data_IF_578466332203
#
_entry.id   IF_578466332203
#
_cell.length_a   1.000
_cell.length_b   1.000
_cell.length_c   1.000
_cell.angle_alpha   90.00
_cell.angle_beta   90.00
_cell.angle_gamma   90.00
#
_symmetry.space_group_name_H-M   'P 1'
#
loop_
_entity.id
_entity.type
_entity.pdbx_description
1 polymer ?
#
# COMPACT_ATOMS: atom_id res chain seq x y z
N UNK A 1 -19.25 80.17 -46.08
CA UNK A 1 -18.11 81.00 -45.04
C UNK A 1 -19.25 80.58 -43.77
N UNK A 2 -18.88 79.61 -43.12
CA UNK A 2 -18.65 79.60 -41.27
C UNK A 2 -19.70 80.13 -40.25
N UNK A 3 -20.09 79.52 -39.14
CA UNK A 3 -19.46 78.53 -38.32
C UNK A 3 -20.68 78.08 -37.90
N UNK A 4 -20.50 76.67 -37.59
CA UNK A 4 -21.85 76.39 -36.25
C UNK A 4 -20.28 75.11 -35.41
N UNK A 5 -20.59 75.04 -33.93
CA UNK A 5 -19.66 74.38 -33.22
C UNK A 5 -19.73 73.00 -33.04
N UNK A 6 -19.16 72.43 -32.87
CA UNK A 6 -18.69 71.12 -32.27
C UNK A 6 -19.69 70.43 -30.86
N UNK A 7 -20.44 69.52 -31.02
CA UNK A 7 -21.06 68.67 -30.12
C UNK A 7 -20.36 67.30 -29.75
N UNK A 8 -19.30 67.39 -28.76
CA UNK A 8 -18.61 65.89 -28.76
C UNK A 8 -19.32 64.87 -28.04
N UNK A 9 -19.11 64.24 -29.09
CA UNK A 9 -19.83 62.69 -28.44
C UNK A 9 -18.80 61.90 -27.46
N UNK A 10 -19.51 61.79 -26.29
CA UNK A 10 -18.87 61.45 -25.45
C UNK A 10 -18.85 59.40 -25.71
N UNK A 11 -17.89 58.98 -25.60
CA UNK A 11 -17.96 57.79 -26.18
C UNK A 11 -18.37 56.60 -24.82
N UNK A 12 -19.46 56.10 -25.23
CA UNK A 12 -19.78 54.90 -24.46
C UNK A 12 -18.52 53.79 -24.12
N UNK A 13 -18.05 53.96 -22.79
CA UNK A 13 -17.14 53.24 -22.15
C UNK A 13 -18.15 52.38 -20.92
N UNK A 14 -18.52 51.18 -21.91
CA UNK A 14 -19.80 50.22 -21.45
C UNK A 14 -18.69 49.61 -20.29
N UNK A 15 -18.50 49.73 -19.16
CA UNK A 15 -17.72 49.06 -18.02
C UNK A 15 -18.13 47.85 -18.13
N UNK A 16 -17.47 46.59 -17.74
CA UNK A 16 -17.99 45.19 -18.28
C UNK A 16 -18.63 45.02 -16.38
N UNK A 17 -20.13 44.52 -16.67
CA UNK A 17 -20.77 43.81 -15.51
C UNK A 17 -20.55 43.53 -14.44
N UNK A 18 -20.80 43.22 -13.09
CA UNK A 18 -20.65 42.80 -12.15
C UNK A 18 -20.51 41.23 -12.37
N UNK A 19 -20.18 40.40 -12.53
CA UNK A 19 -20.95 38.82 -12.18
C UNK A 19 -20.02 37.53 -12.89
N UNK A 20 -19.65 37.90 -14.20
CA UNK A 20 -18.92 36.94 -15.36
C UNK A 20 -17.81 36.55 -14.67
N UNK A 21 -17.78 35.19 -13.30
CA UNK A 21 -16.89 34.38 -13.33
C UNK A 21 -16.17 34.24 -15.05
N UNK A 22 -15.19 34.62 -14.83
CA UNK A 22 -13.93 34.41 -15.62
C UNK A 22 -13.34 33.03 -15.76
N UNK A 23 -13.86 31.67 -16.23
CA UNK A 23 -13.27 30.54 -16.38
C UNK A 23 -11.93 30.80 -17.17
N UNK A 24 -10.93 30.32 -16.73
CA UNK A 24 -9.29 30.46 -17.69
C UNK A 24 -10.00 29.07 -18.67
N UNK A 25 -9.83 29.53 -19.90
CA UNK A 25 -10.33 28.24 -20.84
C UNK A 25 -9.51 27.18 -20.97
N UNK A 26 -7.84 27.48 -20.29
CA UNK A 26 -7.12 26.50 -20.28
C UNK A 26 -7.44 25.39 -19.32
N UNK A 27 -7.62 25.76 -18.15
CA UNK A 27 -8.28 25.02 -16.59
C UNK A 27 -9.68 24.63 -16.85
N UNK A 28 -10.47 25.06 -17.69
CA UNK A 28 -11.77 24.26 -18.52
C UNK A 28 -11.13 22.88 -18.88
N UNK A 29 -10.41 23.11 -19.91
CA UNK A 29 -10.32 22.23 -21.07
C UNK A 29 -9.13 21.23 -20.71
N UNK A 30 -8.61 21.16 -19.15
CA UNK A 30 -7.88 20.64 -18.14
C UNK A 30 -8.87 19.48 -17.86
N UNK A 31 -9.89 20.09 -16.99
CA UNK A 31 -10.64 19.61 -16.18
C UNK A 31 -11.33 18.43 -17.08
N UNK A 32 -11.79 19.20 -18.54
CA UNK A 32 -12.34 17.88 -19.35
C UNK A 32 -11.67 16.75 -19.88
N UNK A 33 -10.30 16.74 -20.39
CA UNK A 33 -9.52 15.68 -20.55
C UNK A 33 -9.22 15.00 -19.75
N UNK A 34 -9.23 15.28 -18.19
CA UNK A 34 -8.75 14.42 -17.06
C UNK A 34 -9.64 14.04 -16.95
N UNK A 35 -11.23 14.62 -17.03
CA UNK A 35 -12.61 13.42 -16.85
C UNK A 35 -12.39 12.27 -17.56
N UNK A 36 -12.36 12.52 -18.84
CA UNK A 36 -11.85 11.73 -20.10
C UNK A 36 -10.92 10.69 -19.76
N UNK A 37 -9.99 10.89 -19.09
CA UNK A 37 -8.67 9.84 -19.03
C UNK A 37 -8.85 9.14 -17.60
N UNK A 38 -9.84 9.69 -16.50
CA UNK A 38 -10.03 9.16 -15.63
C UNK A 38 -11.25 8.56 -15.27
N UNK A 39 -12.29 8.22 -16.51
CA UNK A 39 -13.50 7.69 -17.17
C UNK A 39 -12.86 6.48 -17.79
N UNK A 40 -11.45 6.33 -17.70
CA UNK A 40 -11.09 4.95 -18.65
C UNK A 40 -10.98 3.53 -17.98
N UNK A 41 -11.35 2.26 -18.34
CA UNK A 41 -11.09 1.32 -17.60
C UNK A 41 -9.40 1.15 -17.05
N UNK A 42 -8.75 1.58 -18.05
CA UNK A 42 -7.10 1.41 -17.78
C UNK A 42 -7.11 2.26 -16.19
N UNK A 43 -7.81 3.44 -15.66
CA UNK A 43 -7.64 4.61 -14.74
C UNK A 43 -7.81 3.58 -13.53
N UNK A 44 -9.26 2.68 -13.82
CA UNK A 44 -9.32 2.02 -12.30
C UNK A 44 -9.12 0.76 -12.10
N UNK A 45 -8.24 0.16 -13.16
CA UNK A 45 -7.21 -1.09 -13.15
C UNK A 45 -6.23 -0.33 -12.19
N UNK A 46 -5.84 0.43 -12.85
CA UNK A 46 -4.40 1.35 -12.34
C UNK A 46 -4.44 1.34 -10.71
N UNK A 47 -5.67 2.09 -10.51
CA UNK A 47 -6.40 2.29 -8.60
C UNK A 47 -6.56 1.10 -8.10
N UNK A 48 -6.95 -0.11 -8.48
CA UNK A 48 -7.12 -1.47 -8.07
C UNK A 48 -5.92 -2.21 -7.64
N UNK A 49 -4.82 -1.85 -8.70
CA UNK A 49 -3.41 -2.83 -8.70
C UNK A 49 -2.80 -2.02 -7.84
N UNK A 50 -2.90 -0.76 -7.54
CA UNK A 50 -2.11 0.15 -6.62
C UNK A 50 -2.14 -0.15 -5.19
N UNK A 51 -4.27 -0.38 -5.04
CA UNK A 51 -4.43 -0.71 -3.75
C UNK A 51 -3.99 -2.55 -3.36
N UNK A 52 -4.05 -3.47 -4.31
CA UNK A 52 -3.57 -4.62 -4.25
C UNK A 52 -2.26 -4.35 -3.85
N UNK A 53 -1.10 -3.63 -4.34
CA UNK A 53 -0.04 -3.10 -4.36
C UNK A 53 0.49 -3.01 -2.80
N UNK A 54 -0.50 -2.46 -2.17
CA UNK A 54 -0.09 -1.56 -0.70
C UNK A 54 -0.99 -3.05 0.65
N UNK A 55 -1.80 -3.88 -0.18
CA UNK A 55 -2.18 -5.27 0.59
C UNK A 55 -1.14 -6.10 0.36
N UNK A 56 -0.70 -6.24 -0.70
CA UNK A 56 0.52 -7.03 -0.65
C UNK A 56 2.03 -6.57 0.00
N UNK A 57 2.13 -5.29 0.38
CA UNK A 57 3.32 -4.55 0.69
C UNK A 57 2.76 -5.12 2.84
N UNK A 58 1.72 -4.55 2.40
CA UNK A 58 1.09 -5.62 4.40
C UNK A 58 1.48 -6.57 4.73
N UNK A 59 1.04 -7.52 4.29
CA UNK A 59 1.37 -9.14 4.20
C UNK A 59 3.13 -9.53 4.23
N UNK A 60 3.76 -8.33 3.39
CA UNK A 60 5.02 -8.76 3.20
C UNK A 60 5.94 -8.41 4.41
N UNK A 61 5.78 -7.19 5.09
CA UNK A 61 5.94 -6.59 5.90
C UNK A 61 5.72 -6.87 7.33
N UNK A 62 4.33 -7.71 7.94
CA UNK A 62 4.09 -8.54 8.73
C UNK A 62 4.67 -9.67 9.09
N UNK A 63 4.92 -10.28 7.87
CA UNK A 63 5.11 -11.75 7.75
C UNK A 63 7.34 -11.34 8.25
N UNK A 64 7.97 -10.48 7.37
CA UNK A 64 9.59 -10.26 7.96
C UNK A 64 9.10 -9.16 9.42
N UNK A 65 8.42 -9.13 9.88
CA UNK A 65 7.95 -8.19 11.42
C UNK A 65 8.19 -10.24 12.05
N UNK A 66 7.10 -10.99 11.74
CA UNK A 66 7.34 -12.33 12.80
C UNK A 66 8.24 -12.81 12.04
N UNK A 67 8.83 -12.83 10.86
CA UNK A 67 10.22 -13.88 10.84
C UNK A 67 11.53 -12.92 11.30
N UNK A 68 11.19 -11.48 12.11
CA UNK A 68 12.83 -11.02 12.06
C UNK A 68 12.26 -11.17 13.83
N UNK A 69 11.12 -10.95 14.85
CA UNK A 69 10.87 -11.32 16.05
C UNK A 69 11.12 -12.72 16.53
N UNK A 70 10.81 -14.04 15.79
CA UNK A 70 10.72 -14.96 15.98
C UNK A 70 12.45 -15.75 15.72
N UNK A 71 12.83 -15.21 15.22
CA UNK A 71 14.66 -15.05 14.60
C UNK A 71 15.78 -14.68 16.17
N UNK A 72 14.64 -13.75 16.91
CA UNK A 72 15.52 -13.71 17.88
C UNK A 72 15.49 -14.47 18.80
N UNK A 73 14.67 -15.54 18.85
CA UNK A 73 14.92 -17.02 20.20
C UNK A 73 15.58 -18.28 19.01
N UNK A 74 14.97 -17.88 17.96
CA UNK A 74 15.02 -19.37 17.22
C UNK A 74 16.60 -18.92 16.99
N UNK A 75 17.32 -17.87 16.76
CA UNK A 75 18.65 -17.85 15.77
C UNK A 75 19.73 -17.09 16.92
N UNK A 76 19.33 -16.59 18.26
CA UNK A 76 20.12 -15.90 19.14
C UNK A 76 20.66 -16.81 20.17
N UNK A 77 20.55 -18.11 20.11
CA UNK A 77 21.21 -19.06 21.24
C UNK A 77 20.78 -18.94 22.27
N UNK A 78 19.63 -18.43 22.55
CA UNK A 78 19.32 -18.00 23.77
C UNK A 78 18.78 -19.30 24.30
N UNK A 79 18.74 -19.41 26.16
CA UNK A 79 17.43 -20.67 26.47
C UNK A 79 16.29 -19.82 26.60
N UNK A 80 15.19 -21.03 26.62
CA UNK A 80 14.02 -20.54 26.47
C UNK A 80 13.48 -19.77 27.82
N UNK A 81 14.30 -20.32 29.20
CA UNK A 81 13.99 -19.36 30.74
C UNK A 81 14.74 -17.91 30.36
N UNK A 82 15.22 -17.73 29.04
CA UNK A 82 15.61 -16.25 29.10
C UNK A 82 14.54 -15.13 28.57
N UNK A 83 13.61 -15.85 27.86
CA UNK A 83 12.74 -15.48 27.32
C UNK A 83 11.57 -14.77 27.89
N UNK A 84 10.94 -13.40 27.93
CA UNK A 84 10.29 -12.65 28.64
C UNK A 84 8.95 -12.84 27.68
N UNK A 85 8.18 -12.44 28.91
CA UNK A 85 6.17 -12.43 28.76
C UNK A 85 6.27 -11.26 27.17
N UNK A 86 6.81 -10.17 27.44
CA UNK A 86 6.79 -9.20 26.15
C UNK A 86 7.19 -10.05 25.10
N UNK A 87 8.40 -10.80 24.87
CA UNK A 87 8.41 -11.71 23.94
C UNK A 87 7.39 -12.09 22.98
N UNK A 88 6.74 -13.00 23.70
CA UNK A 88 5.25 -14.30 23.57
C UNK A 88 4.35 -13.26 23.39
N UNK A 89 3.98 -11.94 24.20
CA UNK A 89 3.00 -11.40 23.54
C UNK A 89 2.97 -10.02 22.34
N UNK A 90 4.38 -10.13 21.92
CA UNK A 90 4.86 -9.40 20.83
C UNK A 90 4.70 -11.10 19.36
N UNK A 91 5.43 -11.97 19.92
CA UNK A 91 5.17 -13.09 18.86
C UNK A 91 4.19 -13.28 18.60
N UNK A 92 3.11 -13.29 19.21
CA UNK A 92 1.49 -13.74 19.13
C UNK A 92 1.03 -12.76 18.02
N UNK A 93 1.39 -11.04 18.56
CA UNK A 93 0.76 -9.90 17.42
C UNK A 93 1.16 -9.96 16.60
N UNK A 94 2.54 -10.34 16.16
CA UNK A 94 2.87 -10.61 14.51
C UNK A 94 2.59 -11.57 14.08
N UNK A 95 1.77 -12.83 14.74
CA UNK A 95 1.63 -13.95 14.05
C UNK A 95 -0.02 -13.39 13.42
N UNK A 96 -0.73 -13.19 14.80
CA UNK A 96 -2.21 -12.42 13.82
C UNK A 96 -2.07 -12.02 13.16
N UNK A 97 -1.48 -10.95 13.17
CA UNK A 97 -1.13 -9.83 12.37
C UNK A 97 -0.65 -9.82 10.68
N UNK A 98 -0.11 -11.09 10.51
CA UNK A 98 0.56 -11.90 9.49
C UNK A 98 -0.64 -12.67 9.17
N UNK A 99 -1.17 -13.71 10.03
CA UNK A 99 -2.38 -14.27 9.60
C UNK A 99 -3.56 -13.55 9.03
N UNK A 100 -4.18 -11.92 9.48
CA UNK A 100 -5.07 -11.15 9.02
C UNK A 100 -4.70 -10.30 7.70
N UNK A 101 -3.46 -10.21 7.47
CA UNK A 101 -3.10 -9.15 6.32
C UNK A 101 -3.14 -10.21 5.12
N UNK A 102 -3.36 -12.08 5.49
CA UNK A 102 -3.26 -12.87 4.06
C UNK A 102 -4.55 -12.51 3.37
N UNK A 103 -5.41 -12.10 4.58
CA UNK A 103 -7.36 -12.48 4.24
C UNK A 103 -7.36 -10.83 3.24
N UNK A 104 -6.73 -9.97 4.04
CA UNK A 104 -6.74 -8.42 3.24
C UNK A 104 -6.34 -8.71 1.91
N UNK A 105 -5.04 -9.24 1.86
CA UNK A 105 -4.84 -9.49 0.27
C UNK A 105 -5.11 -10.14 -0.66
N UNK A 106 -6.45 -11.33 -0.13
CA UNK A 106 -7.43 -12.61 -0.82
C UNK A 106 -8.58 -11.06 -1.23
N UNK A 107 -9.22 -10.46 -0.33
CA UNK A 107 -9.74 -9.78 -0.37
C UNK A 107 -9.75 -8.56 -1.84
N UNK A 108 -8.66 -7.74 -1.60
CA UNK A 108 -7.88 -7.13 -2.76
C UNK A 108 -8.08 -7.75 -4.15
N UNK A 109 -7.35 -8.75 -4.10
CA UNK A 109 -7.54 -9.53 -5.45
C UNK A 109 -9.16 -9.64 -5.64
N UNK A 110 -10.40 -10.04 -5.29
CA UNK A 110 -11.22 -10.12 -5.50
C UNK A 110 -12.19 -8.67 -6.00
N UNK A 111 -11.69 -7.97 -5.24
CA UNK A 111 -12.14 -6.31 -5.80
C UNK A 111 -11.51 -6.31 -7.13
N UNK A 112 -10.37 -6.45 -7.43
CA UNK A 112 -9.52 -5.99 -8.95
C UNK A 112 -10.53 -7.32 -9.90
N UNK A 113 -10.19 -8.44 -9.51
CA UNK A 113 -11.70 -9.22 -10.31
C UNK A 113 -13.02 -8.45 -11.02
N UNK A 114 -13.78 -8.75 -9.67
CA UNK A 114 -15.01 -8.00 -9.72
C UNK A 114 -14.92 -7.07 -10.39
N UNK A 115 -14.21 -5.32 -10.60
CA UNK A 115 -14.04 -4.52 -10.73
C UNK A 115 -14.04 -5.06 -12.49
N UNK A 116 -13.01 -5.59 -12.66
CA UNK A 116 -12.57 -5.83 -14.47
C UNK A 116 -13.71 -6.75 -15.40
N UNK A 117 -14.02 -7.74 -14.09
CA UNK A 117 -14.92 -8.87 -15.21
C UNK A 117 -16.16 -9.10 -14.74
N UNK A 118 -16.40 -8.55 -13.36
CA UNK A 118 -17.46 -9.31 -12.64
C UNK A 118 -17.68 -9.97 -11.43
N UNK A 119 -18.59 -10.90 -10.50
CA UNK A 119 -18.78 -11.24 -9.52
C UNK A 119 -18.47 -12.78 -10.40
N UNK A 120 -18.93 -13.11 -11.07
CA UNK A 120 -19.48 -14.73 -11.75
C UNK A 120 -18.73 -14.60 -13.26
N UNK A 121 -17.19 -13.76 -13.43
CA UNK A 121 -16.38 -14.13 -14.58
C UNK A 121 -15.91 -15.48 -15.10
N UNK A 122 -15.53 -15.73 -16.01
CA UNK A 122 -15.09 -16.97 -16.75
C UNK A 122 -13.38 -16.88 -15.68
N UNK A 123 -12.95 -15.60 -15.65
CA UNK A 123 -11.66 -15.46 -14.94
C UNK A 123 -11.91 -16.25 -13.18
N UNK A 124 -12.61 -15.41 -12.99
CA UNK A 124 -12.77 -16.08 -11.47
C UNK A 124 -13.32 -17.60 -11.10
N UNK A 125 -14.23 -17.92 -11.86
CA UNK A 125 -15.01 -19.50 -11.48
C UNK A 125 -13.84 -20.01 -12.48
N UNK A 126 -13.28 -19.64 -13.47
CA UNK A 126 -12.29 -20.55 -13.71
C UNK A 126 -11.06 -20.75 -13.73
N UNK A 127 -10.05 -19.41 -13.95
CA UNK A 127 -8.75 -19.37 -14.35
C UNK A 127 -8.55 -19.24 -12.88
N UNK A 128 -8.85 -18.40 -12.07
CA UNK A 128 -8.66 -18.34 -10.38
C UNK A 128 -9.06 -19.28 -9.50
N UNK A 129 -10.14 -19.86 -9.58
CA UNK A 129 -10.25 -21.06 -8.95
C UNK A 129 -9.39 -21.93 -8.86
N UNK A 130 -9.24 -22.23 -10.36
CA UNK A 130 -8.27 -23.28 -10.65
C UNK A 130 -6.83 -23.50 -10.56
N UNK A 131 -6.22 -22.20 -10.34
CA UNK A 131 -5.07 -21.85 -9.85
C UNK A 131 -5.15 -21.67 -8.58
N UNK A 132 -6.07 -21.57 -7.67
CA UNK A 132 -6.61 -21.13 -6.13
C UNK A 132 -6.50 -22.82 -5.64
N UNK A 133 -7.40 -23.65 -6.31
CA UNK A 133 -6.88 -25.00 -6.03
C UNK A 133 -5.81 -25.55 -6.06
N UNK A 134 -5.31 -25.66 -7.30
CA UNK A 134 -3.97 -25.70 -7.45
C UNK A 134 -2.62 -25.67 -6.48
N UNK A 135 -2.84 -24.42 -5.99
CA UNK A 135 -1.94 -23.89 -4.99
C UNK A 135 -1.77 -24.13 -3.63
N UNK A 136 -3.30 -24.50 -3.07
CA UNK A 136 -3.96 -24.48 -1.86
C UNK A 136 -3.94 -25.38 -1.23
N UNK A 137 -4.53 -26.31 -2.32
CA UNK A 137 -5.76 -27.44 -1.65
C UNK A 137 -4.79 -28.88 -1.17
N UNK A 138 -4.13 -28.59 0.27
CA UNK A 138 -2.82 -29.02 0.64
C UNK A 138 -3.19 -29.51 1.91
N UNK A 139 -4.25 -29.04 2.82
CA UNK A 139 -4.68 -29.30 4.34
C UNK A 139 -4.13 -28.48 4.81
N UNK A 140 -2.88 -27.92 4.72
CA UNK A 140 -1.94 -27.01 5.31
C UNK A 140 -2.84 -25.56 5.09
N UNK A 141 -3.05 -25.18 4.27
CA UNK A 141 -3.29 -24.14 3.73
C UNK A 141 -4.88 -23.76 4.10
N UNK A 142 -5.27 -25.10 3.99
CA UNK A 142 -7.53 -24.46 4.93
C UNK A 142 -6.59 -24.50 6.50
N UNK A 143 -5.59 -25.30 6.51
CA UNK A 143 -5.20 -25.35 8.64
C UNK A 143 -5.04 -23.64 8.53
N UNK A 144 -3.97 -22.69 7.45
CA UNK A 144 -3.46 -21.70 8.47
C UNK A 144 -5.06 -20.62 7.65
N UNK A 145 -5.70 -21.29 7.08
CA UNK A 145 -6.65 -20.24 6.83
C UNK A 145 -7.60 -20.34 8.22
N UNK A 146 -7.85 -21.68 8.43
CA UNK A 146 -8.85 -21.76 10.02
C UNK A 146 -7.82 -21.13 11.37
N UNK A 147 -6.71 -21.38 11.07
CA UNK A 147 -5.99 -20.84 12.44
C UNK A 147 -6.20 -19.53 12.03
N UNK A 148 -6.62 -18.71 11.20
CA UNK A 148 -6.57 -17.11 11.12
C UNK A 148 -7.94 -17.20 11.76
N UNK A 149 -8.70 -17.72 11.52
CA UNK A 149 -10.67 -17.69 12.18
C UNK A 149 -10.34 -18.14 13.69
N UNK A 150 -9.61 -19.32 13.73
CA UNK A 150 -9.17 -19.33 15.34
C UNK A 150 -8.87 -18.29 16.14
N UNK A 151 -7.50 -17.65 16.02
CA UNK A 151 -7.58 -16.53 16.07
C UNK A 151 -8.08 -14.96 16.57
N UNK A 152 -9.07 -15.19 15.65
CA UNK A 152 -10.31 -13.93 15.53
C UNK A 152 -11.85 -14.74 15.97
N UNK A 153 -11.86 -15.39 16.43
CA UNK A 153 -12.86 -16.16 16.80
C UNK A 153 -12.82 -17.04 18.24
N UNK A 154 -12.42 -17.45 18.28
CA UNK A 154 -11.79 -18.54 19.89
C UNK A 154 -10.20 -17.56 20.69
N UNK A 155 -9.13 -17.37 20.17
CA UNK A 155 -8.15 -17.66 21.07
C UNK A 155 -7.02 -17.26 20.04
N UNK A 156 -5.83 -16.57 20.42
CA UNK A 156 -4.83 -16.73 19.48
C UNK A 156 -3.90 -17.39 20.59
N UNK A 157 -3.27 -18.50 20.04
CA UNK A 157 -2.37 -19.74 20.67
C UNK A 157 -1.13 -19.16 20.31
N UNK A 158 -0.48 -19.06 21.47
CA UNK A 158 0.72 -18.47 22.13
C UNK A 158 1.56 -20.22 21.50
N UNK A 159 2.88 -20.06 20.75
CA UNK A 159 3.84 -20.98 20.42
C UNK A 159 4.49 -21.36 21.43
N UNK A 160 4.89 -22.65 22.11
CA UNK A 160 5.51 -22.63 23.16
C UNK A 160 6.92 -23.06 22.42
N UNK A 161 7.85 -22.54 23.55
CA UNK A 161 8.99 -22.24 23.19
C UNK A 161 9.67 -23.27 23.70
N UNK A 162 10.85 -24.37 22.83
CA UNK A 162 11.38 -25.69 23.28
C UNK A 162 13.01 -24.89 23.11
N UNK A 163 14.19 -25.30 24.06
CA UNK A 163 15.35 -25.27 23.54
C UNK A 163 16.11 -27.05 23.88
N UNK A 164 16.60 -27.29 22.98
CA UNK A 164 17.32 -28.25 22.95
C UNK A 164 18.66 -28.19 22.79
N UNK A 165 19.31 -28.78 23.70
CA UNK A 165 20.81 -28.98 24.04
C UNK A 165 21.52 -29.83 23.14
N UNK A 166 22.03 -29.87 21.99
CA UNK A 166 22.92 -30.68 20.99
C UNK A 166 24.30 -30.82 21.04
N UNK A 167 24.93 -31.73 21.56
CA UNK A 167 26.42 -31.48 22.11
C UNK A 167 26.72 -32.85 20.88
N UNK A 168 27.64 -32.57 20.21
CA UNK A 168 28.90 -33.30 19.08
C UNK A 168 29.88 -33.70 19.97
N UNK A 169 30.71 -34.76 19.85
CA UNK A 169 31.85 -35.21 20.47
C UNK A 169 32.97 -34.07 19.93
N UNK A 170 33.62 -33.19 20.51
CA UNK A 170 35.00 -32.08 19.64
C UNK A 170 34.03 -30.96 19.20
N UNK A 171 32.71 -30.75 19.11
CA UNK A 171 32.43 -29.53 19.49
C UNK A 171 32.00 -28.78 20.23
N UNK A 172 31.75 -27.87 20.26
CA UNK A 172 31.03 -26.58 21.49
C UNK A 172 29.53 -27.23 21.18
N UNK A 173 28.94 -27.27 22.58
CA UNK A 173 27.22 -27.60 22.18
C UNK A 173 26.76 -26.21 21.73
N UNK A 174 25.58 -26.81 20.83
CA UNK A 174 24.46 -25.39 20.60
C UNK A 174 23.73 -25.52 21.26
N UNK A 175 22.31 -24.65 21.25
CA UNK A 175 21.11 -25.19 21.38
C UNK A 175 20.40 -24.63 20.18
N UNK A 176 19.28 -25.95 20.03
CA UNK A 176 18.03 -25.56 18.73
C UNK A 176 16.90 -25.28 19.89
N UNK A 177 16.48 -24.08 18.82
CA UNK A 177 15.50 -23.51 19.69
C UNK A 177 14.12 -23.95 18.27
N UNK A 178 12.91 -23.80 18.92
CA UNK A 178 11.93 -24.58 18.31
C UNK A 178 10.24 -23.61 18.94
N UNK A 179 9.53 -23.54 17.91
CA UNK A 179 8.32 -22.83 18.27
C UNK A 179 7.09 -23.84 18.05
N UNK A 180 6.59 -24.68 18.62
CA UNK A 180 5.69 -25.08 19.02
C UNK A 180 4.11 -24.79 18.94
N UNK A 181 3.44 -25.55 18.27
CA UNK A 181 1.89 -25.46 18.42
C UNK A 181 1.36 -26.95 19.39
N UNK A 182 0.54 -26.73 20.21
CA UNK A 182 -0.34 -27.95 20.85
C UNK A 182 -1.57 -28.44 20.18
N UNK A 183 -1.63 -29.35 19.36
CA UNK A 183 -2.40 -29.75 18.62
C UNK A 183 -3.74 -29.80 19.34
N UNK A 184 -3.39 -30.52 20.36
CA UNK A 184 -5.03 -31.43 21.30
C UNK A 184 -5.46 -29.66 21.82
N UNK A 185 -4.71 -28.88 22.30
CA UNK A 185 -5.47 -27.71 22.65
C UNK A 185 -6.20 -26.96 21.67
N UNK A 186 -5.33 -27.03 20.79
CA UNK A 186 -5.62 -26.24 19.10
C UNK A 186 -7.66 -27.12 18.79
N UNK A 187 -7.32 -28.63 18.54
CA UNK A 187 -8.31 -29.33 18.23
C UNK A 187 -9.50 -29.56 19.55
N UNK A 188 -9.09 -28.59 20.66
CA UNK A 188 -10.92 -28.77 21.62
C UNK A 188 -11.76 -28.02 20.95
N UNK A 189 -11.34 -26.56 19.84
CA UNK A 189 -12.04 -25.92 19.11
C UNK A 189 -13.01 -26.82 17.44
N UNK A 190 -13.90 -26.60 17.97
CA UNK A 190 -15.11 -26.95 16.89
C UNK A 190 -15.07 -26.81 15.30
N UNK A 191 -14.58 -25.84 15.42
CA UNK A 191 -14.63 -24.88 14.37
C UNK A 191 -13.36 -25.58 13.13
N UNK A 192 -12.70 -26.61 13.43
CA UNK A 192 -11.94 -27.71 12.54
C UNK A 192 -12.61 -28.21 12.18
N UNK A 193 -12.74 -28.22 10.59
CA UNK A 193 -13.07 -29.48 9.81
C UNK A 193 -12.73 -29.27 8.53
N UNK A 194 -13.05 -30.47 8.11
CA UNK A 194 -12.76 -30.82 6.27
C UNK A 194 -11.15 -30.75 6.48
N UNK A 195 -10.51 -30.83 5.41
CA UNK A 195 -8.76 -31.04 5.12
C UNK A 195 -8.41 -30.12 6.37
N UNK A 196 -8.35 -29.13 6.84
CA UNK A 196 -7.61 -28.51 7.86
C UNK A 196 -7.67 -29.68 9.19
N UNK A 197 -8.66 -29.74 9.35
CA UNK A 197 -8.68 -30.89 10.71
C UNK A 197 -8.16 -32.54 10.51
N UNK A 198 -8.45 -33.03 9.12
CA UNK A 198 -7.10 -34.02 8.43
C UNK A 198 -5.88 -33.53 8.96
N UNK A 199 -5.26 -32.35 8.28
CA UNK A 199 -3.95 -32.00 8.36
C UNK A 199 -3.75 -32.00 9.87
N UNK A 200 -4.68 -30.98 10.97
CA UNK A 200 -4.17 -31.22 12.33
C UNK A 200 -4.28 -32.36 13.08
N UNK A 201 -5.02 -33.49 12.47
CA UNK A 201 -4.73 -34.48 13.13
C UNK A 201 -4.01 -35.69 13.27
N UNK A 202 -3.25 -35.27 11.62
CA UNK A 202 -2.21 -36.15 11.31
C UNK A 202 -1.27 -35.65 11.96
N UNK A 203 -0.83 -34.35 12.23
CA UNK A 203 0.42 -33.59 13.56
C UNK A 203 0.73 -34.28 14.71
N UNK A 204 1.68 -34.57 15.00
CA UNK A 204 2.20 -34.43 16.41
C UNK A 204 1.44 -33.65 17.64
N UNK A 205 1.63 -34.28 18.74
CA UNK A 205 0.52 -33.74 19.90
C UNK A 205 1.40 -31.84 19.91
N UNK A 206 2.79 -32.30 19.81
CA UNK A 206 3.28 -30.68 19.53
C UNK A 206 4.48 -30.66 18.30
N UNK A 207 4.18 -30.09 17.39
CA UNK A 207 4.64 -29.73 16.26
C UNK A 207 5.05 -28.23 16.28
N UNK A 208 6.11 -28.30 15.30
CA UNK A 208 6.85 -26.97 15.08
C UNK A 208 5.98 -25.73 13.68
N UNK A 209 5.95 -24.81 14.19
CA UNK A 209 5.01 -23.65 13.73
C UNK A 209 5.79 -23.34 12.25
N UNK A 210 7.24 -23.08 12.42
CA UNK A 210 7.56 -21.92 11.75
C UNK A 210 7.59 -22.88 10.10
N UNK A 211 7.66 -24.01 9.86
CA UNK A 211 8.12 -24.89 8.34
C UNK A 211 6.40 -24.51 8.05
N UNK A 212 5.40 -24.49 9.02
CA UNK A 212 4.02 -24.17 8.58
C UNK A 212 3.76 -22.92 7.81
N UNK A 213 4.53 -22.32 8.69
CA UNK A 213 4.34 -20.26 8.39
C UNK A 213 4.90 -20.32 7.09
N UNK A 214 6.71 -20.60 6.70
CA UNK A 214 7.41 -20.49 5.44
C UNK A 214 6.79 -21.01 4.07
N UNK A 215 6.27 -22.38 3.96
CA UNK A 215 5.43 -23.48 3.24
C UNK A 215 4.46 -22.26 3.36
N UNK A 216 3.27 -22.10 3.85
CA UNK A 216 2.39 -20.98 3.15
C UNK A 216 2.75 -19.57 2.79
N UNK A 217 3.64 -18.70 3.74
CA UNK A 217 4.48 -17.54 3.03
C UNK A 217 4.42 -18.11 1.16
N UNK A 218 5.53 -19.04 1.27
CA UNK A 218 5.92 -19.01 -0.43
C UNK A 218 4.70 -19.70 -0.86
N UNK A 219 3.43 -20.37 -0.30
CA UNK A 219 2.59 -20.51 -1.40
C UNK A 219 2.02 -18.83 -1.63
N UNK A 220 1.95 -18.50 -0.80
CA UNK A 220 0.66 -16.80 -0.66
C UNK A 220 1.67 -15.90 -2.12
N UNK A 221 2.87 -16.27 -1.70
CA UNK A 221 3.82 -15.12 -2.55
C UNK A 221 4.17 -15.73 -4.00
N UNK A 222 4.05 -16.93 -4.24
CA UNK A 222 3.83 -17.78 -5.62
C UNK A 222 2.48 -17.22 -6.16
N UNK A 223 1.84 -17.39 -5.49
CA UNK A 223 -0.19 -16.73 -5.68
C UNK A 223 -0.06 -15.74 -6.22
N UNK A 224 0.16 -14.88 -5.61
CA UNK A 224 0.25 -13.10 -5.59
C UNK A 224 0.95 -12.61 -7.05
N UNK A 225 2.09 -12.99 -7.33
CA UNK A 225 3.12 -13.16 -8.54
C UNK A 225 2.39 -13.41 -9.27
N UNK A 226 1.99 -14.59 -9.74
CA UNK A 226 1.17 -15.02 -10.42
C UNK A 226 -0.17 -14.65 -10.75
N UNK A 227 -0.84 -14.08 -9.78
CA UNK A 227 -2.22 -13.30 -10.12
C UNK A 227 -1.81 -11.78 -10.93
N UNK A 228 -0.77 -11.15 -10.28
CA UNK A 228 -0.40 -9.79 -10.73
C UNK A 228 0.16 -10.11 -12.09
N UNK A 229 0.65 -10.96 -12.47
CA UNK A 229 1.39 -11.59 -14.13
C UNK A 229 0.17 -11.86 -14.88
N UNK A 230 -1.29 -12.50 -14.35
CA UNK A 230 -2.12 -12.73 -15.22
C UNK A 230 -3.43 -11.81 -15.35
N UNK A 231 -3.25 -10.68 -14.09
CA UNK A 231 -3.80 -9.63 -14.22
C UNK A 231 -3.26 -8.76 -15.45
N UNK A 232 -2.18 -8.39 -15.23
CA UNK A 232 -1.06 -7.62 -16.13
C UNK A 232 -1.23 -8.28 -17.45
N UNK A 233 -0.65 -9.38 -18.39
CA UNK A 233 -1.44 -9.85 -19.09
C UNK A 233 -2.62 -10.02 -19.65
N UNK A 234 -3.50 -10.07 -19.40
CA UNK A 234 -4.67 -10.07 -19.36
C UNK A 234 -5.50 -8.68 -20.09
N UNK A 235 -4.71 -7.73 -19.42
CA UNK A 235 -5.48 -6.13 -19.01
C UNK A 235 -4.21 -5.15 -20.02
N UNK A 236 -3.63 -5.98 -20.69
CA UNK A 236 -2.40 -5.26 -21.72
C UNK A 236 -2.99 -4.09 -21.73
N UNK A 237 -3.70 -4.53 -23.08
CA UNK A 237 -4.42 -3.33 -23.85
C UNK A 237 -5.18 -2.20 -23.01
N UNK A 238 -5.67 -2.36 -22.45
CA UNK A 238 -7.22 -1.32 -21.88
C UNK A 238 -5.56 -0.17 -21.47
N UNK A 239 -4.70 -1.26 -20.00
CA UNK A 239 -3.06 -0.40 -20.08
C UNK A 239 -2.77 0.63 -20.59
N UNK A 240 -2.12 0.19 -21.90
CA UNK A 240 -1.90 0.47 -22.51
C UNK A 240 -2.26 1.83 -23.55
N UNK A 241 -3.73 1.83 -23.33
CA UNK A 241 -4.74 2.72 -23.85
C UNK A 241 -4.76 3.94 -23.16
N UNK A 242 -4.61 3.58 -21.72
CA UNK A 242 -5.09 4.53 -20.64
C UNK A 242 -3.52 5.29 -20.57
N UNK A 243 -2.18 4.40 -20.26
CA UNK A 243 -1.24 4.97 -20.11
C UNK A 243 -0.83 6.07 -21.36
N UNK A 244 -0.98 5.56 -22.57
CA UNK A 244 -1.35 6.48 -24.14
C UNK A 244 -2.01 7.79 -23.74
N UNK A 245 -2.96 7.68 -22.96
CA UNK A 245 -3.98 9.20 -23.23
C UNK A 245 -3.41 9.80 -21.88
N UNK A 246 -2.96 9.30 -20.40
CA UNK A 246 -2.82 10.21 -19.84
C UNK A 246 -1.23 11.05 -20.20
N UNK A 247 -0.16 10.17 -20.93
CA UNK A 247 0.86 10.47 -21.54
C UNK A 247 -0.26 11.72 -22.76
N UNK A 248 -0.69 11.46 -23.35
CA UNK A 248 -1.16 12.63 -24.44
C UNK A 248 -1.26 14.01 -23.46
N UNK A 249 -2.20 13.69 -22.48
CA UNK A 249 -3.26 14.51 -21.43
C UNK A 249 -2.09 15.59 -20.71
N UNK A 250 -0.56 14.76 -20.25
CA UNK A 250 0.54 15.15 -20.01
C UNK A 250 1.53 16.42 -20.92
N UNK A 251 1.73 15.61 -21.88
CA UNK A 251 2.02 16.82 -23.12
C UNK A 251 1.57 17.98 -23.30
N UNK A 252 0.17 17.11 -23.97
CA UNK A 252 -0.77 18.64 -24.02
C UNK A 252 -0.60 19.97 -22.72
N UNK A 253 -0.54 19.70 -21.66
CA UNK A 253 -1.00 20.47 -20.51
C UNK A 253 0.99 21.09 -20.42
N UNK A 254 2.21 20.28 -20.87
CA UNK A 254 2.71 20.64 -20.67
C UNK A 254 3.08 21.97 -21.69
N UNK A 255 2.72 22.07 -23.09
CA UNK A 255 2.82 22.29 -24.33
C UNK A 255 2.04 24.07 -24.04
N UNK A 256 1.10 23.68 -23.32
CA UNK A 256 -0.28 25.02 -22.67
C UNK A 256 0.36 26.25 -21.98
N UNK A 257 0.96 25.55 -21.29
CA UNK A 257 1.26 25.95 -19.61
C UNK A 257 2.96 26.24 -19.86
N UNK A 258 3.58 25.45 -20.57
CA UNK A 258 5.17 25.75 -19.74
C UNK A 258 5.64 25.02 -18.94
N UNK A 259 4.25 24.14 -18.00
CA UNK A 259 4.45 24.09 -16.43
C UNK A 259 5.08 22.24 -16.62
N UNK A 260 6.50 21.98 -17.04
CA UNK A 260 6.32 20.78 -16.96
C UNK A 260 6.89 20.23 -15.34
N UNK A 261 6.81 18.92 -15.54
CA UNK A 261 7.03 18.02 -14.12
C UNK A 261 8.43 18.60 -13.40
N UNK A 262 8.81 19.03 -13.48
CA UNK A 262 10.39 19.27 -13.51
C UNK A 262 10.51 20.56 -12.40
N UNK A 263 9.23 21.84 -13.26
CA UNK A 263 8.73 22.94 -12.62
C UNK A 263 8.32 22.35 -11.49
N UNK A 264 7.02 21.06 -11.20
CA UNK A 264 5.92 21.49 -10.54
C UNK A 264 7.29 20.43 -9.49
N UNK A 265 8.01 19.56 -9.08
CA UNK A 265 8.60 19.17 -8.66
C UNK A 265 9.93 20.31 -8.06
N UNK A 266 10.21 20.89 -8.75
CA UNK A 266 11.20 22.14 -8.28
C UNK A 266 11.19 22.70 -6.64
N UNK A 267 12.02 22.64 -5.46
CA UNK A 267 12.04 23.49 -4.39
C UNK A 267 11.72 24.56 -4.53
N UNK A 268 10.80 25.34 -4.02
CA UNK A 268 10.96 27.00 -4.41
C UNK A 268 11.78 27.50 -4.05
N UNK A 269 12.49 28.77 -4.73
CA UNK A 269 14.03 29.23 -4.68
C UNK A 269 14.54 29.37 -3.66
N UNK A 270 15.41 28.99 -3.01
CA UNK A 270 15.70 29.16 -1.93
C UNK A 270 15.98 31.05 -1.73
N UNK A 271 14.97 32.06 -0.50
CA UNK A 271 14.74 33.44 -0.49
C UNK A 271 16.77 33.13 -0.20
N UNK A 272 17.30 34.01 -1.28
CA UNK A 272 19.06 34.74 -1.60
C UNK A 272 18.95 35.64 -0.57
N UNK A 273 18.29 36.16 0.32
CA UNK A 273 18.32 36.70 1.53
C UNK A 273 18.30 36.17 2.85
N UNK A 274 19.32 35.99 3.64
CA UNK A 274 19.03 35.84 4.92
C UNK A 274 17.73 36.29 5.98
N UNK A 275 17.65 36.22 7.52
CA UNK A 275 16.67 36.65 8.03
C UNK A 275 17.92 37.75 8.36
N UNK A 276 19.03 38.22 8.41
CA UNK A 276 19.90 38.92 9.16
C UNK A 276 19.68 40.07 7.83
N UNK A 277 19.67 39.95 6.16
CA UNK A 277 20.07 40.77 5.35
C UNK A 277 18.08 41.64 5.09
N UNK A 278 17.22 40.73 5.44
CA UNK A 278 15.72 41.25 5.57
C UNK A 278 15.50 42.21 6.59
N UNK A 279 16.31 41.66 7.83
CA UNK A 279 16.22 43.00 9.10
C UNK A 279 17.48 44.30 8.21
N UNK A 280 18.30 43.97 8.13
CA UNK A 280 19.33 45.43 7.87
C UNK A 280 18.40 46.40 6.70
N UNK A 281 17.89 45.52 4.90
CA UNK A 281 17.52 45.98 4.23
C UNK A 281 16.09 46.48 5.20
N UNK A 282 15.16 46.28 5.95
CA UNK A 282 13.85 46.78 6.35
C UNK A 282 14.35 48.18 7.64
N UNK A 283 15.74 47.90 8.36
CA UNK A 283 16.36 48.62 9.18
C UNK A 283 16.92 50.46 8.02
N UNK A 284 17.50 49.97 6.85
CA UNK A 284 17.82 51.49 5.69
C UNK A 284 16.58 51.38 5.18
N UNK A 285 15.42 50.57 4.90
CA UNK A 285 13.84 51.34 4.72
C UNK A 285 13.62 52.32 5.70
N UNK A 286 13.56 52.12 6.73
CA UNK A 286 12.99 52.84 8.40
C UNK A 286 13.89 54.28 8.26
N UNK A 287 15.33 53.59 8.31
CA UNK A 287 16.30 54.90 8.46
C UNK A 287 16.29 55.83 7.35
N UNK A 288 15.65 55.58 5.76
CA UNK A 288 15.40 56.40 4.96
C UNK A 288 14.04 57.36 5.04
N UNK A 289 13.14 56.68 5.56
CA UNK A 289 11.60 57.11 5.99
C UNK A 289 12.10 57.89 7.17
N UNK A 290 12.83 57.91 7.97
CA UNK A 290 13.28 58.69 9.40
C UNK A 290 13.82 60.27 8.61
N UNK A 291 15.20 59.78 7.96
CA UNK A 291 15.48 60.88 7.05
C UNK A 291 14.53 61.85 6.56
N UNK A 292 13.55 61.45 5.55
CA UNK A 292 12.65 62.23 4.55
C UNK A 292 11.83 62.74 5.85
N UNK A 293 11.31 62.15 6.54
CA UNK A 293 10.50 63.17 7.68
C UNK A 293 10.85 64.39 8.33
N UNK A 294 12.38 64.22 8.59
CA UNK A 294 12.87 65.19 9.43
C UNK A 294 13.53 66.18 8.56
N UNK A 295 13.87 66.29 6.86
CA UNK A 295 13.71 67.30 6.08
C UNK A 295 12.21 68.11 5.92
N UNK A 296 11.06 67.81 6.00
CA UNK A 296 9.95 68.91 6.78
C UNK A 296 9.80 69.62 7.71
#
# INVERSE_FOLDING_TARGET
MSDEPEDAGVENDSAPAEGESWTNPILAELERRKAEVLAMPGYQLKVDLEALGRAGRVIYNNASELQRHAGLFLHGGRHVNTMTDEYEDELVRFLHNYLTSVTSLRDSQYVVMNHRWGAESEFKTKTYATKLKGTFATGEAEFMAKLRNYCTHRSIPVPGMVTTLLGERGRPPRFVNELKLDRDALLEWDGWTGPAKTYLEAKEPQFDLLPVIESYMQAVSKFFNWFTDEVNRQCATIKDEYVTAAMALKTWYEQETGITEAFLNSSPPTPTTTPEQRVQRRAAERRQRRKKNRRR
#
